data_IF_966147016067
#
_entry.id   IF_966147016067
#
_cell.length_a   1.000
_cell.length_b   1.000
_cell.length_c   1.000
_cell.angle_alpha   90.00
_cell.angle_beta   90.00
_cell.angle_gamma   90.00
#
_symmetry.space_group_name_H-M   'P 1'
#
loop_
_entity.id
_entity.type
_entity.pdbx_description
1 polymer ?
#
# COMPACT_ATOMS: atom_id res chain seq x y z
N UNK A 1 74.22 -0.19 -15.66
CA UNK A 1 73.47 -0.43 -14.21
C UNK A 1 71.92 -1.26 -14.82
N UNK A 2 72.04 -2.22 -14.40
CA UNK A 2 70.11 -3.02 -14.99
C UNK A 2 69.94 -2.58 -13.44
N UNK A 3 68.93 -1.86 -13.72
CA UNK A 3 67.54 -1.60 -12.89
C UNK A 3 66.87 -2.29 -12.57
N UNK A 4 67.32 -3.64 -11.60
CA UNK A 4 66.12 -4.56 -11.30
C UNK A 4 64.38 -3.88 -11.02
N UNK A 5 63.65 -4.87 -12.39
CA UNK A 5 62.49 -4.64 -12.68
C UNK A 5 61.61 -4.93 -11.25
N UNK A 6 61.99 -5.44 -10.23
CA UNK A 6 61.29 -5.65 -9.09
C UNK A 6 61.49 -4.61 -8.23
N UNK A 7 62.37 -3.21 -8.17
CA UNK A 7 62.22 -2.27 -7.13
C UNK A 7 61.53 -1.19 -7.93
N UNK A 8 60.34 -1.28 -7.25
CA UNK A 8 59.18 0.29 -7.66
C UNK A 8 59.80 1.66 -7.44
N UNK A 9 60.30 2.49 -8.54
CA UNK A 9 60.59 3.75 -8.37
C UNK A 9 59.79 4.71 -7.36
N UNK A 10 60.16 5.48 -7.46
CA UNK A 10 59.75 6.49 -7.02
C UNK A 10 58.34 7.29 -6.78
N UNK A 11 58.17 7.20 -8.53
CA UNK A 11 57.10 7.65 -9.30
C UNK A 11 56.11 6.52 -9.17
N UNK A 12 56.65 5.00 -9.02
CA UNK A 12 55.44 4.06 -8.99
C UNK A 12 54.98 4.10 -7.36
N UNK A 13 55.32 3.96 -6.67
CA UNK A 13 55.15 4.48 -5.03
C UNK A 13 54.42 5.39 -5.09
N UNK A 14 54.51 6.31 -5.64
CA UNK A 14 53.27 8.31 -5.34
C UNK A 14 52.08 7.46 -6.65
N UNK A 15 52.20 6.68 -7.76
CA UNK A 15 50.94 6.31 -8.07
C UNK A 15 50.26 5.56 -7.76
N UNK A 16 51.08 4.24 -6.91
CA UNK A 16 50.19 2.91 -5.87
C UNK A 16 49.90 4.05 -5.12
N UNK A 17 50.11 4.47 -4.28
CA UNK A 17 49.67 5.30 -3.02
C UNK A 17 48.63 5.71 -3.10
N UNK A 18 48.58 7.19 -4.70
CA UNK A 18 46.92 7.74 -4.92
C UNK A 18 46.09 6.81 -5.85
N UNK A 19 46.14 5.68 -5.75
CA UNK A 19 45.51 4.56 -6.88
C UNK A 19 45.01 3.90 -5.29
N UNK A 20 45.87 3.58 -4.09
CA UNK A 20 44.92 3.36 -2.54
C UNK A 20 44.23 4.01 -2.15
N UNK A 21 44.72 5.46 -2.41
CA UNK A 21 43.22 6.03 -2.00
C UNK A 21 42.48 6.81 -2.57
N UNK A 22 42.27 6.44 -4.24
CA UNK A 22 41.07 6.29 -4.97
C UNK A 22 40.48 5.24 -4.07
N UNK A 23 40.99 3.73 -4.17
CA UNK A 23 40.15 2.54 -4.09
C UNK A 23 40.16 2.80 -2.44
N UNK A 24 40.21 3.48 -1.35
CA UNK A 24 39.78 3.82 -0.23
C UNK A 24 38.64 4.70 -0.25
N UNK A 25 38.52 5.36 -1.23
CA UNK A 25 37.51 6.23 -2.08
C UNK A 25 36.22 5.85 -2.35
N UNK A 26 36.47 5.16 -3.08
CA UNK A 26 35.80 4.27 -3.97
C UNK A 26 34.76 2.85 -2.76
N UNK A 27 35.79 2.36 -2.13
CA UNK A 27 35.25 2.05 -0.71
C UNK A 27 34.19 2.65 0.33
N UNK A 28 34.77 3.42 0.89
CA UNK A 28 34.11 4.59 1.70
C UNK A 28 32.31 4.66 0.70
N UNK A 29 33.13 5.09 -0.58
CA UNK A 29 31.33 5.41 -0.92
C UNK A 29 30.27 4.48 -1.40
N UNK A 30 30.92 3.24 -1.48
CA UNK A 30 30.52 1.99 -1.05
C UNK A 30 29.42 1.43 0.31
N UNK A 31 30.23 1.73 1.27
CA UNK A 31 29.99 1.64 2.62
C UNK A 31 28.76 2.61 3.14
N UNK A 32 29.06 4.17 3.06
CA UNK A 32 28.24 5.17 3.23
C UNK A 32 27.10 4.65 2.29
N UNK A 33 26.70 4.39 1.22
CA UNK A 33 25.33 4.00 0.11
C UNK A 33 24.69 2.61 0.70
N UNK A 34 25.64 2.14 1.27
CA UNK A 34 25.17 0.86 1.90
C UNK A 34 24.54 1.03 3.52
N UNK A 35 25.21 1.77 3.82
CA UNK A 35 24.73 2.93 5.38
C UNK A 35 23.32 3.66 5.27
N UNK A 36 23.47 4.34 4.10
CA UNK A 36 21.59 4.85 3.74
C UNK A 36 20.88 3.70 3.42
N UNK A 37 21.17 2.78 2.64
CA UNK A 37 20.48 1.98 2.08
C UNK A 37 19.87 1.34 3.35
N UNK A 38 21.01 0.62 4.59
CA UNK A 38 19.85 0.31 5.69
C UNK A 38 19.55 0.88 6.80
N UNK A 39 19.84 2.22 6.41
CA UNK A 39 19.01 3.29 7.05
C UNK A 39 17.73 3.70 6.61
N UNK A 40 17.56 3.03 5.51
CA UNK A 40 16.01 3.69 4.99
C UNK A 40 15.29 2.80 5.25
N UNK A 41 15.95 1.22 4.93
CA UNK A 41 14.94 -0.28 5.18
C UNK A 41 14.53 -0.44 6.61
N UNK A 42 15.83 -0.05 7.61
CA UNK A 42 15.30 0.06 9.08
C UNK A 42 14.02 1.34 9.00
N UNK A 43 14.33 2.20 8.45
CA UNK A 43 13.11 3.26 8.82
C UNK A 43 11.63 2.84 8.59
N UNK A 44 11.73 2.53 6.97
CA UNK A 44 10.79 1.71 6.47
C UNK A 44 9.76 0.43 7.35
N UNK A 45 10.83 -0.61 7.83
CA UNK A 45 10.36 -1.51 8.37
C UNK A 45 9.40 -0.73 9.94
N UNK A 46 10.29 -0.06 10.49
CA UNK A 46 10.50 0.53 11.62
C UNK A 46 8.64 1.13 11.94
N UNK A 47 8.77 2.04 10.80
CA UNK A 47 7.27 2.58 10.49
C UNK A 47 6.02 1.97 9.44
N UNK A 48 6.61 1.01 8.90
CA UNK A 48 5.14 0.00 8.80
C UNK A 48 5.32 -1.58 9.41
N UNK A 49 5.76 -1.68 10.67
CA UNK A 49 5.23 -2.73 11.26
C UNK A 49 4.07 -2.17 12.00
N UNK A 50 4.06 -1.09 12.43
CA UNK A 50 2.76 0.06 13.19
C UNK A 50 1.51 -0.61 12.73
N UNK A 51 1.80 -0.70 10.87
CA UNK A 51 0.35 -0.79 10.38
C UNK A 51 -0.54 -2.04 10.17
N UNK A 52 0.72 -3.15 10.97
CA UNK A 52 -0.28 -4.48 10.99
C UNK A 52 -0.46 -4.89 12.59
N UNK A 53 -0.92 -3.46 13.31
CA UNK A 53 -1.69 -3.61 14.39
C UNK A 53 -2.36 -2.84 14.41
N UNK A 54 -3.62 -2.83 14.94
CA UNK A 54 -4.97 -2.10 15.41
C UNK A 54 -5.07 -2.25 16.54
N UNK A 55 -5.88 -0.86 17.31
CA UNK A 55 -6.23 -1.03 18.43
C UNK A 55 -8.12 -0.92 17.92
N UNK A 56 -8.76 -1.78 19.30
CA UNK A 56 -10.13 -2.05 19.05
C UNK A 56 -10.52 -1.65 20.93
N UNK A 57 -11.72 -1.44 20.64
CA UNK A 57 -12.57 -0.90 21.64
C UNK A 57 -13.73 -2.35 21.74
N UNK A 58 -14.02 -3.28 22.93
CA UNK A 58 -14.62 -4.13 22.98
C UNK A 58 -16.09 -3.59 24.12
N UNK A 59 -16.87 -3.82 23.42
CA UNK A 59 -18.14 -2.88 24.23
C UNK A 59 -19.61 -3.75 24.13
N UNK A 60 -20.28 -3.82 24.98
CA UNK A 60 -21.39 -4.46 24.80
C UNK A 60 -22.49 -3.00 24.17
N UNK A 61 -23.33 -3.46 23.18
CA UNK A 61 -23.84 -2.50 22.01
C UNK A 61 -25.75 -2.67 22.36
N UNK A 62 -26.35 -2.31 22.67
CA UNK A 62 -27.46 -2.67 23.25
C UNK A 62 -28.38 -2.40 21.37
N UNK A 63 -28.53 -3.22 20.85
CA UNK A 63 -29.04 -3.06 19.42
C UNK A 63 -30.66 -2.79 19.73
N UNK A 64 -31.11 -1.10 19.83
CA UNK A 64 -32.65 -0.88 20.03
C UNK A 64 -33.59 -1.25 18.88
N UNK A 65 -34.81 -1.68 18.85
CA UNK A 65 -35.44 -1.89 17.75
C UNK A 65 -35.80 -0.84 17.22
N UNK A 66 -36.53 0.23 18.10
CA UNK A 66 -36.92 1.86 17.54
C UNK A 66 -35.44 2.73 17.05
N UNK A 67 -34.16 2.21 16.86
CA UNK A 67 -32.99 2.73 16.76
C UNK A 67 -32.91 2.43 15.10
N UNK A 68 -32.84 0.78 15.59
CA UNK A 68 -32.25 -0.03 13.90
C UNK A 68 -33.20 -0.39 13.38
N UNK A 69 -34.47 -0.79 13.54
CA UNK A 69 -35.10 -1.60 12.76
C UNK A 69 -37.13 -0.67 13.32
N UNK A 70 -36.90 0.40 12.50
CA UNK A 70 -37.89 1.10 12.74
C UNK A 70 -39.24 0.92 12.89
N UNK A 71 -39.62 -0.39 12.04
CA UNK A 71 -40.99 -0.58 11.29
C UNK A 71 -41.05 -2.27 12.24
N UNK A 72 -39.99 -2.90 13.29
CA UNK A 72 -39.92 -3.65 13.87
C UNK A 72 -40.20 -5.10 12.43
N UNK A 73 -40.07 -5.05 11.34
CA UNK A 73 -40.44 -6.35 10.83
C UNK A 73 -39.12 -7.08 9.92
N UNK A 74 -38.07 -6.27 10.83
CA UNK A 74 -36.58 -7.12 10.45
C UNK A 74 -36.51 -7.44 9.50
N UNK A 75 -36.83 -6.45 8.20
CA UNK A 75 -36.55 -6.49 6.30
C UNK A 75 -35.57 -5.70 6.35
N UNK A 76 -34.38 -6.84 6.28
CA UNK A 76 -32.89 -6.05 5.82
C UNK A 76 -32.92 -4.50 4.68
N UNK A 77 -33.92 -4.72 3.68
CA UNK A 77 -34.44 -3.89 3.01
C UNK A 77 -34.34 -2.37 3.48
N UNK A 78 -35.22 -2.51 4.82
CA UNK A 78 -36.15 -1.06 5.41
C UNK A 78 -35.20 -0.66 6.22
N UNK A 79 -34.26 -2.23 7.34
CA UNK A 79 -33.19 -1.57 8.43
C UNK A 79 -32.08 -1.05 7.54
N UNK A 80 -32.18 -1.11 6.33
CA UNK A 80 -31.09 -0.35 5.25
C UNK A 80 -31.28 1.03 5.10
N UNK A 81 -32.18 1.58 5.58
CA UNK A 81 -32.96 3.03 5.36
C UNK A 81 -31.74 3.99 6.35
N UNK A 82 -31.76 2.86 7.91
CA UNK A 82 -31.24 3.25 9.18
C UNK A 82 -29.90 3.35 8.24
N UNK A 83 -29.04 4.81 8.53
CA UNK A 83 -27.67 4.95 7.86
C UNK A 83 -26.68 5.35 9.48
N UNK A 84 -25.28 5.26 8.75
CA UNK A 84 -24.37 5.03 9.55
C UNK A 84 -24.30 6.22 10.72
N UNK A 85 -24.82 6.95 10.24
CA UNK A 85 -25.41 8.28 11.78
C UNK A 85 -26.17 7.55 12.73
N UNK A 86 -27.02 6.67 12.68
CA UNK A 86 -28.15 6.24 13.50
C UNK A 86 -27.15 5.20 14.66
N UNK A 87 -26.07 4.71 13.59
CA UNK A 87 -25.12 3.86 14.41
C UNK A 87 -24.10 4.71 15.34
N UNK A 88 -23.78 5.44 15.06
CA UNK A 88 -22.88 6.08 15.33
C UNK A 88 -23.59 6.80 16.92
N UNK A 89 -24.80 7.03 17.26
CA UNK A 89 -25.22 7.31 18.31
C UNK A 89 -25.24 6.15 19.38
N UNK A 90 -25.27 4.86 18.96
CA UNK A 90 -25.50 3.84 19.55
C UNK A 90 -23.79 3.29 19.77
N UNK A 91 -22.97 3.44 19.03
CA UNK A 91 -21.47 3.34 19.50
C UNK A 91 -21.13 4.39 20.79
N UNK A 92 -21.11 5.27 20.67
CA UNK A 92 -21.26 6.62 21.57
C UNK A 92 -21.92 6.05 22.75
N UNK A 93 -23.54 5.88 22.98
CA UNK A 93 -24.18 5.04 24.13
C UNK A 93 -23.59 3.91 24.97
N UNK A 94 -22.85 3.21 24.03
CA UNK A 94 -22.00 2.34 24.33
C UNK A 94 -21.47 2.14 25.24
N UNK A 95 -20.08 3.26 24.68
CA UNK A 95 -18.97 3.43 25.16
C UNK A 95 -19.48 4.05 26.52
N UNK A 96 -20.51 5.20 26.43
CA UNK A 96 -20.51 5.83 27.67
C UNK A 96 -20.96 4.75 28.96
N UNK A 97 -21.69 4.08 28.49
CA UNK A 97 -21.94 2.59 29.14
C UNK A 97 -20.96 2.11 29.78
N UNK A 98 -20.49 1.49 28.94
CA UNK A 98 -18.53 0.64 29.17
C UNK A 98 -17.96 1.41 30.38
N UNK A 99 -17.56 2.93 30.22
CA UNK A 99 -17.18 3.96 31.27
C UNK A 99 -17.77 4.21 32.46
N UNK A 100 -19.55 3.94 32.47
CA UNK A 100 -19.80 3.37 33.81
C UNK A 100 -19.92 2.81 34.65
N UNK A 101 -20.14 1.19 33.53
CA UNK A 101 -19.46 -0.17 34.41
C UNK A 101 -18.33 -0.22 34.87
N UNK A 102 -17.48 0.44 34.22
CA UNK A 102 -15.82 0.66 34.67
C UNK A 102 -15.30 1.36 35.83
N UNK A 103 -16.82 2.41 36.41
CA UNK A 103 -16.31 3.22 37.05
C UNK A 103 -15.60 4.74 36.90
N UNK A 104 -15.42 4.50 35.73
CA UNK A 104 -14.60 6.07 34.63
C UNK A 104 -15.45 7.44 34.81
N UNK A 105 -15.16 8.39 35.52
CA UNK A 105 -15.89 9.68 35.42
C UNK A 105 -14.96 10.07 34.49
N UNK A 106 -15.65 11.15 33.56
CA UNK A 106 -14.90 11.99 32.60
C UNK A 106 -15.87 13.33 31.94
N UNK A 107 -14.63 14.29 32.36
CA UNK A 107 -15.50 15.49 31.85
C UNK A 107 -15.65 16.18 30.22
N UNK A 108 -15.16 15.06 29.39
CA UNK A 108 -15.35 14.98 27.77
C UNK A 108 -16.74 15.09 27.52
N UNK A 109 -17.11 15.91 26.56
CA UNK A 109 -18.46 16.14 25.92
C UNK A 109 -18.68 14.70 25.23
N UNK A 110 -19.84 14.14 24.99
CA UNK A 110 -20.47 13.50 24.46
C UNK A 110 -20.12 13.23 22.65
N UNK A 111 -19.82 14.54 22.25
CA UNK A 111 -18.68 14.27 20.84
C UNK A 111 -17.64 13.92 21.18
N UNK A 112 -16.20 14.47 22.40
CA UNK A 112 -15.89 13.97 22.24
C UNK A 112 -15.39 12.57 22.63
N UNK A 113 -16.18 11.92 23.32
CA UNK A 113 -16.20 10.44 23.78
C UNK A 113 -16.38 9.83 22.19
N UNK A 114 -17.54 9.90 21.12
CA UNK A 114 -17.87 9.83 20.06
C UNK A 114 -16.99 9.50 19.06
N UNK A 115 -15.73 10.61 19.23
CA UNK A 115 -14.75 11.09 18.29
C UNK A 115 -13.62 9.84 18.84
N UNK A 116 -13.55 9.37 19.75
CA UNK A 116 -12.58 7.97 20.69
C UNK A 116 -13.01 6.83 19.67
N UNK A 117 -14.64 6.31 18.34
CA UNK A 117 -14.59 5.33 18.02
C UNK A 117 -14.41 5.80 16.62
N UNK A 118 -13.83 5.18 15.87
CA UNK A 118 -13.93 4.90 14.21
C UNK A 118 -15.15 4.96 13.78
N UNK A 119 -15.00 6.12 12.63
CA UNK A 119 -16.75 6.08 11.94
C UNK A 119 -16.32 4.70 10.75
N UNK A 120 -15.84 4.15 10.47
CA UNK A 120 -15.75 2.70 9.95
C UNK A 120 -16.69 1.84 10.87
N UNK A 121 -16.26 1.99 12.07
CA UNK A 121 -17.24 1.18 13.60
C UNK A 121 -18.66 0.93 13.03
N UNK A 122 -18.92 2.39 12.83
CA UNK A 122 -20.84 2.34 12.50
C UNK A 122 -20.87 1.53 11.67
N UNK A 123 -20.58 1.82 10.52
CA UNK A 123 -20.25 0.74 8.99
C UNK A 123 -20.38 -0.98 9.35
N UNK A 124 -19.18 -1.14 9.81
CA UNK A 124 -19.08 -2.48 10.45
C UNK A 124 -20.25 -3.29 11.14
N UNK A 125 -20.37 -2.24 12.20
CA UNK A 125 -22.17 -2.79 13.25
C UNK A 125 -22.83 -2.73 12.25
N UNK A 126 -23.34 -1.57 11.42
CA UNK A 126 -24.53 -1.73 10.89
C UNK A 126 -24.65 -3.15 9.36
N UNK A 127 -23.72 -3.38 8.51
CA UNK A 127 -23.25 -4.01 8.23
C UNK A 127 -23.67 -5.86 8.97
N UNK A 128 -22.65 -5.53 10.01
CA UNK A 128 -23.29 -7.24 10.87
C UNK A 128 -24.68 -7.13 11.09
N UNK A 129 -25.28 -6.09 11.79
CA UNK A 129 -26.56 -6.86 11.68
C UNK A 129 -27.76 -6.95 10.32
N UNK A 130 -27.45 -6.02 9.55
CA UNK A 130 -27.99 -6.05 8.31
C UNK A 130 -27.67 -7.25 7.58
N UNK A 131 -26.88 -8.20 7.78
CA UNK A 131 -26.61 -9.66 7.94
C UNK A 131 -27.50 -10.79 9.12
N UNK A 132 -27.23 -10.07 9.92
CA UNK A 132 -28.03 -11.32 11.04
C UNK A 132 -29.21 -9.85 11.66
N UNK A 133 -30.33 -10.00 11.25
CA UNK A 133 -31.27 -8.77 11.45
C UNK A 133 -31.99 -9.63 12.98
N UNK A 134 -31.72 -10.80 13.40
CA UNK A 134 -32.21 -11.36 14.59
C UNK A 134 -31.42 -10.75 15.80
N UNK A 135 -30.35 -10.38 15.44
CA UNK A 135 -29.44 -9.54 16.54
C UNK A 135 -30.49 -7.96 17.15
N UNK A 136 -31.69 -7.88 16.65
CA UNK A 136 -32.02 -6.57 16.95
C UNK A 136 -33.02 -6.68 17.91
N UNK A 137 -32.72 -5.80 19.42
CA UNK A 137 -33.46 -5.61 20.46
C UNK A 137 -32.49 -6.45 21.39
N UNK A 138 -31.37 -7.07 21.00
CA UNK A 138 -30.16 -7.91 22.19
C UNK A 138 -29.23 -7.07 22.36
N UNK A 139 -28.47 -7.39 23.05
CA UNK A 139 -27.05 -6.75 23.64
C UNK A 139 -26.04 -7.49 23.22
N UNK A 140 -24.82 -7.14 22.37
CA UNK A 140 -24.07 -7.96 21.95
C UNK A 140 -22.86 -7.12 21.91
N UNK A 141 -21.97 -7.95 22.08
CA UNK A 141 -20.61 -7.90 22.57
C UNK A 141 -19.82 -7.58 21.01
N UNK A 142 -19.06 -6.60 20.85
CA UNK A 142 -18.17 -5.95 19.68
C UNK A 142 -17.15 -5.66 19.97
N UNK A 143 -16.38 -5.71 19.09
CA UNK A 143 -14.68 -5.28 18.87
C UNK A 143 -14.92 -3.97 17.99
N UNK A 144 -15.04 -3.12 18.43
CA UNK A 144 -15.00 -1.85 17.53
C UNK A 144 -13.58 -1.06 17.11
N UNK A 145 -13.75 -0.82 15.96
CA UNK A 145 -12.00 -0.07 15.43
C UNK A 145 -12.26 1.76 16.67
N UNK A 146 -11.00 1.58 17.44
CA UNK A 146 -10.97 2.72 17.66
C UNK A 146 -10.13 3.62 16.76
N UNK A 147 -10.94 5.20 17.02
CA UNK A 147 -10.50 6.47 15.74
C UNK A 147 -8.63 6.18 15.49
N UNK A 148 -8.65 7.21 14.57
CA UNK A 148 -6.84 6.92 14.29
C UNK A 148 -6.09 7.87 15.14
N UNK A 149 -7.05 8.42 15.76
CA UNK A 149 -5.81 9.02 16.59
C UNK A 149 -5.49 8.45 17.66
N UNK A 150 -7.00 8.23 18.24
CA UNK A 150 -6.79 6.71 19.50
C UNK A 150 -5.66 5.61 18.93
N UNK A 151 -5.79 5.36 17.90
CA UNK A 151 -4.85 4.15 17.16
C UNK A 151 -2.81 4.52 17.08
N UNK A 152 -3.01 5.71 16.67
CA UNK A 152 -1.80 6.19 16.84
C UNK A 152 -1.10 6.50 17.89
N UNK A 153 -2.03 6.61 19.02
CA UNK A 153 -1.43 7.28 20.41
C UNK A 153 -1.00 5.86 20.85
N UNK A 154 -1.36 5.17 20.45
CA UNK A 154 -1.04 3.21 20.69
C UNK A 154 0.32 2.94 19.99
N UNK A 155 0.03 3.64 18.98
CA UNK A 155 1.13 3.13 17.77
C UNK A 155 2.64 4.39 17.93
N UNK A 156 2.53 5.15 18.82
CA UNK A 156 3.73 6.66 18.73
C UNK A 156 3.56 7.36 18.39
N UNK A 157 2.53 7.64 17.39
CA UNK A 157 2.74 8.35 16.40
C UNK A 157 1.71 9.97 16.48
N UNK A 158 1.22 9.53 17.65
CA UNK A 158 0.28 10.80 18.33
C UNK A 158 0.59 10.79 19.69
N UNK A 159 1.12 12.00 20.44
CA UNK A 159 1.40 12.46 21.41
C UNK A 159 0.29 13.19 22.06
N UNK A 160 0.40 13.57 23.43
CA UNK A 160 -0.20 14.29 24.84
C UNK A 160 -0.42 16.08 24.12
N UNK A 161 0.84 16.23 23.58
CA UNK A 161 1.41 17.42 23.12
C UNK A 161 0.99 17.66 21.87
N UNK A 162 0.78 17.05 20.98
CA UNK A 162 0.00 16.87 19.57
C UNK A 162 -1.20 17.43 19.83
N UNK A 163 -1.83 16.23 20.72
CA UNK A 163 -3.25 16.19 20.71
C UNK A 163 -3.83 17.74 21.22
N UNK A 164 -3.19 18.00 22.62
CA UNK A 164 -3.16 19.48 23.10
C UNK A 164 -3.74 20.77 21.61
N UNK A 165 -3.59 20.40 20.27
CA UNK A 165 -3.10 20.87 19.23
C UNK A 165 -4.07 20.73 17.75
N UNK A 166 -4.63 19.33 18.73
CA UNK A 166 -5.48 18.90 17.69
C UNK A 166 -7.09 19.05 17.68
N UNK A 167 -7.96 19.08 16.79
CA UNK A 167 -9.38 19.53 16.89
C UNK A 167 -10.45 18.57 16.96
N UNK A 168 -9.57 17.37 16.80
CA UNK A 168 -10.23 16.29 16.63
C UNK A 168 -10.24 15.20 17.92
N UNK A 169 -9.35 15.57 18.50
CA UNK A 169 -8.87 14.67 20.09
C UNK A 169 -8.38 15.54 21.04
N UNK A 170 -8.55 15.40 22.21
CA UNK A 170 -7.75 15.60 22.99
C UNK A 170 -6.90 15.04 23.92
N UNK A 171 -6.05 15.42 24.92
CA UNK A 171 -5.05 15.53 25.74
C UNK A 171 -5.83 14.02 27.25
N UNK A 172 -6.91 14.47 27.41
CA UNK A 172 -8.00 13.68 28.50
C UNK A 172 -8.39 12.98 27.56
N UNK A 173 -8.64 12.96 26.40
CA UNK A 173 -9.65 11.25 25.18
C UNK A 173 -8.08 10.25 25.33
N UNK A 174 -7.15 10.88 25.13
CA UNK A 174 -6.08 9.86 25.37
C UNK A 174 -5.49 9.50 26.28
N UNK A 175 -5.99 9.83 27.63
CA UNK A 175 -5.57 9.50 28.84
C UNK A 175 -6.79 8.32 29.34
N UNK A 176 -8.01 9.19 28.99
CA UNK A 176 -9.37 8.17 29.15
C UNK A 176 -8.87 6.50 27.97
N UNK A 177 -8.23 6.62 27.14
CA UNK A 177 -7.86 5.52 26.36
C UNK A 177 -6.82 4.70 26.92
N UNK A 178 -5.98 4.97 27.34
CA UNK A 178 -4.91 4.67 28.14
C UNK A 178 -5.75 3.84 29.62
N UNK A 179 -6.62 4.48 30.34
CA UNK A 179 -7.16 3.60 31.37
C UNK A 179 -8.22 2.65 30.90
N UNK A 180 -8.61 2.97 29.80
CA UNK A 180 -9.39 2.00 29.37
C UNK A 180 -8.56 0.87 28.33
N UNK A 181 -7.43 1.02 27.74
CA UNK A 181 -6.45 -0.05 28.20
C UNK A 181 -5.85 -1.11 29.50
N UNK A 182 -5.90 -0.03 30.42
CA UNK A 182 -5.17 -0.72 31.21
C UNK A 182 -6.43 -1.54 32.05
N UNK A 183 -7.69 -1.79 31.98
CA UNK A 183 -8.79 -2.14 31.97
C UNK A 183 -8.87 -3.68 31.15
N UNK A 184 -8.70 -3.42 30.35
CA UNK A 184 -8.93 -4.51 29.15
C UNK A 184 -9.86 -4.16 28.43
N UNK A 185 -10.46 -2.95 28.26
CA UNK A 185 -11.81 -2.75 27.27
C UNK A 185 -10.91 -1.98 25.86
N UNK A 186 -9.93 -1.58 25.89
CA UNK A 186 -9.06 -1.28 24.82
C UNK A 186 -8.13 -1.99 24.68
N UNK A 187 -7.87 -2.96 23.42
CA UNK A 187 -6.32 -4.06 23.22
C UNK A 187 -5.91 -3.31 21.79
N UNK A 188 -4.35 -3.31 21.40
CA UNK A 188 -4.24 -3.92 20.40
C UNK A 188 -4.16 -4.66 19.65
N UNK A 189 -4.41 -5.36 18.82
CA UNK A 189 -4.59 -6.56 18.06
C UNK A 189 -3.92 -7.06 16.68
N UNK A 190 -3.40 -7.74 16.25
CA UNK A 190 -3.15 -7.81 14.74
C UNK A 190 -4.02 -7.63 13.87
N UNK A 191 -3.72 -7.08 12.89
CA UNK A 191 -4.42 -6.18 11.79
C UNK A 191 -4.56 -7.21 10.70
N UNK A 192 -5.64 -8.31 10.91
CA UNK A 192 -5.54 -8.84 9.51
C UNK A 192 -6.48 -8.17 8.47
N UNK A 193 -7.68 -7.57 9.55
CA UNK A 193 -8.12 -6.72 8.12
C UNK A 193 -7.56 -5.83 7.02
N UNK A 194 -5.87 -5.73 7.30
CA UNK A 194 -5.10 -4.91 6.61
C UNK A 194 -4.62 -5.67 5.27
N UNK A 195 -5.16 -6.49 5.23
CA UNK A 195 -4.96 -7.70 3.87
C UNK A 195 -6.10 -7.76 2.90
N UNK A 196 -7.06 -7.59 3.81
CA UNK A 196 -8.22 -7.67 2.98
C UNK A 196 -9.31 -6.16 2.75
N UNK A 197 -8.67 -5.25 3.42
CA UNK A 197 -9.94 -3.83 3.38
C UNK A 197 -9.51 -3.10 2.09
N UNK A 198 -10.37 -1.88 1.41
CA UNK A 198 -9.81 -0.94 0.37
C UNK A 198 -8.77 0.25 1.20
N UNK A 199 -8.00 0.61 0.46
CA UNK A 199 -7.29 1.89 0.40
C UNK A 199 -8.30 3.21 1.21
N UNK A 200 -8.18 3.32 2.48
CA UNK A 200 -8.58 4.33 3.46
C UNK A 200 -8.46 5.64 2.83
N UNK A 201 -9.42 6.74 3.18
CA UNK A 201 -8.49 8.04 2.95
C UNK A 201 -8.35 8.60 3.68
N UNK A 202 -7.67 9.49 3.91
CA UNK A 202 -7.32 10.56 4.79
C UNK A 202 -7.59 11.10 6.44
N UNK A 203 -8.91 10.45 5.99
CA UNK A 203 -9.92 10.77 7.53
C UNK A 203 -10.22 9.75 8.19
N UNK A 204 -9.73 8.46 7.55
CA UNK A 204 -10.04 7.36 8.21
C UNK A 204 -8.63 6.35 8.32
N UNK A 205 -7.26 6.74 8.59
CA UNK A 205 -6.07 6.22 8.13
C UNK A 205 -6.21 4.88 9.16
N UNK A 206 -7.01 4.76 10.24
CA UNK A 206 -7.47 3.50 10.84
C UNK A 206 -7.86 2.18 9.99
N UNK A 207 -8.88 2.51 9.29
CA UNK A 207 -9.59 1.82 8.38
C UNK A 207 -8.81 1.21 6.95
N UNK A 208 -6.97 1.85 6.71
CA UNK A 208 -6.45 1.56 5.57
C UNK A 208 -6.33 -0.15 5.18
N UNK A 209 -6.15 -0.64 4.42
CA UNK A 209 -5.84 -2.20 3.95
C UNK A 209 -5.28 -1.75 2.18
N UNK A 210 -4.47 -3.16 2.59
CA UNK A 210 -3.72 -3.01 0.58
C UNK A 210 -4.69 -4.12 0.25
N UNK A 211 -5.84 -4.65 0.55
CA UNK A 211 -6.80 -5.51 -0.32
C UNK A 211 -6.70 -4.78 -2.03
N UNK A 212 -7.43 -3.44 -1.83
CA UNK A 212 -7.77 -2.73 -3.03
C UNK A 212 -6.19 -2.67 -4.12
N UNK A 213 -5.31 -2.08 -3.27
CA UNK A 213 -4.12 -1.60 -4.21
C UNK A 213 -3.57 -3.03 -4.33
N UNK A 214 -3.49 -4.35 -3.77
CA UNK A 214 -3.10 -5.59 -4.35
C UNK A 214 -3.80 -6.18 -5.76
N UNK A 215 -5.35 -6.03 -5.49
CA UNK A 215 -6.44 -6.62 -5.90
C UNK A 215 -6.01 -5.55 -7.48
N UNK A 216 -5.61 -3.96 -7.29
CA UNK A 216 -5.41 -3.52 -8.95
C UNK A 216 -3.93 -3.86 -9.06
N UNK A 217 -3.13 -3.91 -8.44
CA UNK A 217 -1.41 -4.58 -9.66
C UNK A 217 -1.97 -5.77 -10.01
N UNK A 218 -2.65 -6.31 -9.25
CA UNK A 218 -3.05 -7.86 -9.97
C UNK A 218 -3.54 -7.48 -11.28
N UNK A 219 -4.89 -7.10 -11.45
CA UNK A 219 -5.41 -6.88 -12.28
C UNK A 219 -4.48 -6.53 -13.80
N UNK A 220 -3.26 -5.41 -13.11
CA UNK A 220 -2.64 -4.46 -13.66
C UNK A 220 -1.15 -5.73 -14.16
N UNK A 221 -0.75 -6.58 -13.93
CA UNK A 221 -0.29 -7.70 -13.78
C UNK A 221 -0.39 -8.79 -14.73
N UNK A 222 -1.34 -8.82 -14.98
CA UNK A 222 -2.55 -9.72 -15.72
C UNK A 222 -2.81 -9.11 -16.94
N UNK A 223 -2.96 -7.64 -17.26
CA UNK A 223 -2.93 -7.22 -18.63
C UNK A 223 -1.91 -6.92 -19.05
N UNK A 224 -0.58 -7.00 -18.89
CA UNK A 224 0.76 -6.80 -18.98
C UNK A 224 1.44 -8.35 -19.50
N UNK A 225 1.12 -9.29 -18.50
CA UNK A 225 1.21 -10.55 -19.18
C UNK A 225 0.69 -11.16 -20.50
N UNK A 226 -0.92 -10.47 -20.57
CA UNK A 226 -1.66 -11.24 -21.59
C UNK A 226 -1.28 -10.38 -23.16
N UNK A 227 -0.77 -9.13 -22.71
CA UNK A 227 -0.40 -8.48 -23.74
C UNK A 227 0.97 -8.32 -24.76
N UNK A 228 2.16 -8.03 -23.35
CA UNK A 228 3.37 -7.74 -23.57
C UNK A 228 4.12 -8.86 -23.63
N UNK A 229 3.85 -10.14 -23.00
CA UNK A 229 4.47 -11.29 -22.88
C UNK A 229 4.55 -12.12 -24.34
N UNK A 230 2.85 -12.42 -25.07
CA UNK A 230 2.84 -13.26 -26.14
C UNK A 230 3.48 -11.55 -27.52
N UNK A 231 2.70 -10.80 -27.10
CA UNK A 231 3.18 -10.04 -28.54
C UNK A 231 4.72 -9.74 -28.57
N UNK A 232 5.18 -9.82 -27.25
CA UNK A 232 6.86 -9.53 -27.31
C UNK A 232 7.82 -10.45 -27.64
N UNK A 233 7.27 -11.52 -27.40
CA UNK A 233 8.09 -13.24 -27.61
C UNK A 233 8.14 -13.04 -28.84
N UNK A 234 6.66 -13.22 -29.44
CA UNK A 234 6.45 -13.66 -30.69
C UNK A 234 7.08 -12.59 -31.68
N UNK A 235 7.00 -10.75 -31.40
CA UNK A 235 7.86 -10.07 -32.20
C UNK A 235 9.46 -10.69 -32.14
N UNK A 236 10.00 -10.85 -31.11
CA UNK A 236 11.40 -11.30 -31.02
C UNK A 236 11.61 -12.98 -31.61
N UNK A 237 10.89 -13.44 -31.27
CA UNK A 237 11.05 -15.09 -32.57
C UNK A 237 10.87 -14.53 -34.02
N UNK A 238 9.84 -13.73 -34.21
CA UNK A 238 9.84 -13.29 -36.06
C UNK A 238 10.87 -12.68 -36.57
N UNK A 239 11.38 -11.58 -35.73
CA UNK A 239 12.79 -10.27 -36.17
C UNK A 239 13.71 -11.46 -35.83
N UNK A 240 13.98 -12.42 -35.22
CA UNK A 240 15.29 -13.18 -35.53
C UNK A 240 15.47 -14.31 -36.31
N UNK A 241 14.59 -15.21 -36.53
CA UNK A 241 14.47 -16.19 -37.17
C UNK A 241 13.88 -16.06 -38.82
N UNK A 242 12.52 -14.98 -38.80
CA UNK A 242 11.74 -15.09 -39.69
C UNK A 242 11.80 -13.51 -40.84
N UNK A 243 12.21 -12.72 -40.11
CA UNK A 243 12.16 -11.34 -40.86
C UNK A 243 13.61 -11.99 -42.02
N UNK A 244 13.09 -10.82 -42.92
CA UNK A 244 14.03 -10.86 -44.53
C UNK A 244 15.05 -9.65 -43.51
N UNK A 245 15.62 -9.97 -44.37
CA UNK A 245 17.32 -8.95 -43.65
C UNK A 245 17.03 -7.85 -44.97
N UNK A 246 16.66 -6.47 -44.86
CA UNK A 246 16.25 -5.72 -45.31
C UNK A 246 16.33 -4.23 -44.32
N UNK A 247 15.95 -3.19 -45.32
CA UNK A 247 15.54 -2.01 -44.72
C UNK A 247 14.51 -1.64 -43.78
N UNK A 248 13.75 -2.15 -43.94
CA UNK A 248 12.25 -2.08 -43.37
C UNK A 248 12.89 -2.70 -41.79
N UNK A 249 13.54 -4.10 -41.82
CA UNK A 249 13.48 -4.51 -40.38
C UNK A 249 14.79 -3.55 -39.87
N UNK A 250 15.61 -3.28 -40.54
CA UNK A 250 16.23 -2.50 -39.89
C UNK A 250 15.47 -1.30 -39.18
N UNK A 251 15.18 -0.61 -39.75
CA UNK A 251 14.23 0.22 -39.21
C UNK A 251 13.55 0.02 -37.85
N UNK A 252 13.04 -0.95 -37.99
CA UNK A 252 11.82 -1.41 -36.83
C UNK A 252 13.02 -1.74 -35.84
N UNK A 253 13.90 -2.56 -36.23
CA UNK A 253 14.88 -2.74 -35.03
C UNK A 253 15.82 -1.30 -34.24
N UNK A 254 15.84 -0.35 -35.18
CA UNK A 254 16.40 1.00 -34.69
C UNK A 254 15.18 1.52 -34.13
N UNK A 255 13.83 1.27 -34.30
CA UNK A 255 12.74 1.88 -33.66
C UNK A 255 12.44 0.90 -31.78
N UNK A 256 12.29 -0.11 -32.30
CA UNK A 256 12.21 -1.00 -31.07
C UNK A 256 14.10 -0.39 -29.68
N UNK A 257 14.87 -0.22 -29.85
CA UNK A 257 15.90 -0.08 -29.31
C UNK A 257 15.89 1.57 -29.14
N UNK A 258 15.42 2.27 -29.96
CA UNK A 258 15.12 3.95 -29.57
C UNK A 258 13.88 3.96 -28.45
N UNK A 259 12.45 3.36 -28.57
CA UNK A 259 12.06 3.08 -27.52
C UNK A 259 12.22 2.43 -26.11
N UNK A 260 13.24 1.70 -26.13
CA UNK A 260 13.80 1.17 -25.16
C UNK A 260 14.54 2.39 -24.25
N UNK A 261 14.82 3.44 -25.13
CA UNK A 261 15.69 4.18 -24.17
C UNK A 261 15.07 5.61 -23.72
N UNK A 262 13.55 5.65 -24.02
CA UNK A 262 12.16 6.65 -23.40
C UNK A 262 12.51 6.44 -22.23
N UNK A 263 12.32 7.85 -21.45
CA UNK A 263 12.26 8.04 -20.18
C UNK A 263 10.76 7.31 -20.14
N UNK A 264 10.53 6.50 -18.85
CA UNK A 264 9.33 5.98 -18.27
C UNK A 264 8.08 7.36 -18.14
N UNK A 265 8.52 8.48 -17.44
CA UNK A 265 7.50 9.26 -17.94
C UNK A 265 7.01 9.74 -18.74
N UNK A 266 7.62 9.79 -20.19
CA UNK A 266 7.42 10.04 -21.26
C UNK A 266 5.93 8.82 -21.67
N UNK A 267 6.24 8.12 -21.41
CA UNK A 267 5.13 6.69 -21.36
C UNK A 267 3.71 7.02 -20.34
N UNK A 268 4.30 7.51 -19.14
CA UNK A 268 3.15 7.83 -18.37
C UNK A 268 2.06 9.11 -18.97
N UNK A 269 2.72 10.10 -19.40
CA UNK A 269 2.47 11.11 -20.44
C UNK A 269 1.60 10.67 -21.58
N UNK A 270 1.91 9.98 -22.18
CA UNK A 270 1.61 9.37 -23.60
C UNK A 270 -0.03 8.95 -23.13
N UNK A 271 0.24 7.62 -22.01
CA UNK A 271 -1.04 6.75 -21.55
C UNK A 271 -2.18 8.00 -20.92
N UNK A 272 -1.53 8.75 -20.36
CA UNK A 272 -2.65 10.24 -19.81
C UNK A 272 -3.50 10.67 -21.48
N UNK A 273 -2.41 10.75 -21.88
CA UNK A 273 -2.82 11.84 -23.50
C UNK A 273 -4.13 10.54 -24.68
N UNK A 274 -3.38 9.50 -24.78
CA UNK A 274 -4.08 8.87 -25.84
C UNK A 274 -5.30 7.61 -24.72
N UNK A 275 -4.90 6.81 -23.48
CA UNK A 275 -5.64 6.25 -23.02
C UNK A 275 -7.12 7.45 -22.08
N UNK A 276 -7.05 7.64 -21.50
CA UNK A 276 -7.34 8.72 -20.80
C UNK A 276 -8.38 10.05 -21.62
N UNK A 277 -7.84 10.87 -22.24
CA UNK A 277 -8.18 11.92 -23.19
C UNK A 277 -8.78 11.95 -24.74
N UNK A 278 -7.96 10.82 -24.78
CA UNK A 278 -8.91 10.49 -26.13
C UNK A 278 -9.40 9.18 -26.65
N UNK A 279 -9.13 8.07 -25.89
CA UNK A 279 -10.02 6.93 -25.86
C UNK A 279 -11.10 7.00 -24.72
N UNK A 280 -11.17 8.13 -23.86
CA UNK A 280 -12.03 8.40 -22.66
C UNK A 280 -12.17 7.31 -21.64
N UNK A 281 -11.23 6.43 -21.45
CA UNK A 281 -11.00 5.48 -20.34
C UNK A 281 -11.05 5.59 -19.17
N UNK A 282 -11.02 5.54 -18.26
CA UNK A 282 -11.51 5.89 -16.47
C UNK A 282 -10.20 5.88 -16.14
N UNK A 283 -10.38 6.91 -15.27
CA UNK A 283 -8.43 7.46 -15.22
C UNK A 283 -7.98 6.28 -14.04
N UNK A 284 -8.72 6.14 -13.15
CA UNK A 284 -8.38 5.26 -12.13
C UNK A 284 -8.11 3.50 -12.42
N UNK A 285 -8.40 3.38 -13.50
CA UNK A 285 -8.09 1.90 -13.88
C UNK A 285 -7.23 1.01 -14.47
N UNK A 286 -6.71 0.09 -13.49
CA UNK A 286 -5.74 -0.96 -13.41
C UNK A 286 -5.31 -1.45 -15.10
N UNK A 287 -6.49 -1.04 -15.87
CA UNK A 287 -6.29 -1.93 -17.50
C UNK A 287 -5.81 -0.60 -18.30
N UNK A 288 -5.79 0.85 -17.45
CA UNK A 288 -5.12 1.64 -18.15
C UNK A 288 -3.51 1.64 -17.60
N UNK A 289 -3.57 1.50 -16.14
CA UNK A 289 -1.81 1.29 -16.43
C UNK A 289 -1.40 0.19 -16.81
N UNK A 290 -2.32 -1.02 -16.45
CA UNK A 290 -1.83 -2.39 -17.60
C UNK A 290 -1.40 -2.15 -19.23
N UNK A 291 -1.84 -1.46 -19.57
CA UNK A 291 -1.71 -0.34 -20.89
C UNK A 291 -0.20 -0.01 -21.35
N UNK A 292 -0.34 0.54 -20.22
CA UNK A 292 0.76 2.35 -20.21
C UNK A 292 2.08 1.24 -20.00
N UNK A 293 2.06 0.55 -18.98
CA UNK A 293 3.23 -0.73 -18.52
C UNK A 293 3.34 -1.77 -19.90
N UNK A 294 2.31 -2.12 -20.88
CA UNK A 294 2.64 -2.52 -21.69
C UNK A 294 3.51 -2.19 -22.92
N UNK A 295 3.16 -0.91 -23.11
CA UNK A 295 4.10 -0.18 -24.18
C UNK A 295 5.34 -0.09 -23.30
N UNK A 296 5.58 0.12 -22.36
CA UNK A 296 7.06 0.55 -21.53
C UNK A 296 7.77 -0.88 -21.81
N UNK A 297 7.07 -1.76 -21.08
CA UNK A 297 8.26 -3.08 -21.46
C UNK A 297 8.47 -4.11 -22.41
N UNK A 298 7.36 -3.30 -23.74
CA UNK A 298 7.58 -4.28 -24.68
C UNK A 298 8.68 -4.53 -25.55
N UNK A 299 9.64 -3.29 -25.44
CA UNK A 299 10.85 -3.05 -26.31
C UNK A 299 11.81 -3.90 -25.65
N UNK A 300 11.98 -4.15 -24.01
CA UNK A 300 12.58 -5.25 -22.93
C UNK A 300 12.49 -6.47 -23.72
N UNK A 301 11.23 -6.62 -23.64
CA UNK A 301 10.35 -8.29 -23.63
C UNK A 301 10.88 -8.90 -25.30
N UNK A 302 10.94 -7.62 -26.19
CA UNK A 302 11.49 -7.89 -27.57
C UNK A 302 12.69 -8.41 -27.28
N UNK A 303 13.78 -7.11 -27.14
CA UNK A 303 15.26 -7.17 -27.07
C UNK A 303 15.95 -8.27 -26.56
N UNK A 304 15.24 -8.50 -25.18
CA UNK A 304 16.03 -9.78 -24.39
C UNK A 304 15.88 -11.72 -25.14
N UNK A 305 14.48 -11.79 -24.59
CA UNK A 305 14.73 -13.37 -26.19
C UNK A 305 15.96 -13.10 -26.96
N UNK A 306 15.64 -12.17 -28.26
CA UNK A 306 16.52 -11.88 -29.10
C UNK A 306 18.18 -12.07 -29.07
N UNK A 307 18.54 -12.22 -27.63
CA UNK A 307 20.11 -11.54 -27.44
C UNK A 307 20.31 -12.87 -26.77
N UNK A 308 19.50 -14.03 -26.34
CA UNK A 308 19.45 -15.29 -25.84
C UNK A 308 19.33 -16.12 -27.15
N UNK A 309 18.68 -15.91 -28.26
CA UNK A 309 18.47 -16.97 -29.41
C UNK A 309 19.71 -16.31 -30.47
N UNK A 310 19.71 -15.58 -30.22
CA UNK A 310 21.86 -15.48 -30.82
C UNK A 310 23.02 -15.94 -30.13
N UNK A 311 22.80 -16.18 -29.17
CA UNK A 311 23.69 -17.00 -28.51
C UNK A 311 23.87 -18.14 -28.48
N UNK A 312 22.65 -19.13 -29.32
CA UNK A 312 22.67 -20.50 -29.29
C UNK A 312 23.15 -21.14 -30.56
N UNK A 313 24.57 -22.41 -30.55
CA UNK A 313 24.63 -22.31 -31.42
C UNK A 313 23.60 -22.71 -33.18
N UNK A 314 24.43 -22.75 -33.66
CA UNK A 314 23.21 -23.10 -35.43
C UNK A 314 22.95 -24.59 -35.38
N UNK A 315 23.81 -25.90 -34.60
CA UNK A 315 23.44 -26.85 -34.54
C UNK A 315 22.31 -27.34 -33.79
N UNK A 316 21.90 -26.34 -33.11
CA UNK A 316 20.86 -26.50 -32.09
C UNK A 316 19.75 -25.84 -32.64
N UNK A 317 19.80 -24.83 -33.59
CA UNK A 317 18.48 -24.34 -34.46
C UNK A 317 18.10 -25.15 -35.47
N UNK A 318 19.01 -25.60 -36.09
CA UNK A 318 18.61 -26.95 -37.21
C UNK A 318 18.17 -28.15 -36.89
N UNK A 319 17.87 -27.84 -35.20
CA UNK A 319 17.31 -29.27 -35.12
C UNK A 319 15.90 -29.43 -34.18
N UNK A 320 15.48 -27.88 -34.05
CA UNK A 320 13.99 -27.30 -33.19
C UNK A 320 13.51 -27.36 -34.40
#
# INVERSE_FOLDING_TARGET
>A
MTTSLLVADARTKKRNAAEKRFQAYGLSAIVVAMLALLVLLISVLFNGLSSFQQTFITMDIALAEDRVDKQGNRDPAEMAKTTTIGYNSLLRDALIATLESEGLTTDLSNKDIANMISKESSATVRNRVLANPDLVGQTVTFDVLASGRIDGFFKGDVTLESAALDQNTSPEALMLAQELADRGVMETKFNWNFFVWPDASAQRPEAAGLGGASLGALYMMIVVLVLALPIGVASSIYLEEFAPKNRITDIIEVNISNLAAVPSIVYGILGLAIFINFMEFNQSSPLVGGLVLTLMKMPTIIISPRAELKSDPQSIRDEA
#
